data_IF_837157228167
#
_entry.id   IF_837157228167
#
_cell.length_a   1.000
_cell.length_b   1.000
_cell.length_c   1.000
_cell.angle_alpha   90.00
_cell.angle_beta   90.00
_cell.angle_gamma   90.00
#
_symmetry.space_group_name_H-M   'P 1'
#
loop_
_entity.id
_entity.type
_entity.pdbx_description
1 polymer ?
#
# COMPACT_ATOMS: atom_id res chain seq x y z
N UNK A 1 -16.78 -7.63 -6.30
CA UNK A 1 -15.70 -7.84 -5.21
C UNK A 1 -15.32 -8.84 -4.90
N UNK A 2 -15.86 -9.16 -3.57
CA UNK A 2 -15.56 -11.13 -3.00
C UNK A 2 -15.68 -11.80 -3.97
N UNK A 3 -16.21 -12.07 -4.61
CA UNK A 3 -15.70 -13.77 -5.95
C UNK A 3 -14.68 -13.34 -6.44
N UNK A 4 -14.18 -12.11 -6.49
CA UNK A 4 -12.69 -11.74 -7.41
C UNK A 4 -11.43 -11.99 -6.47
N UNK A 5 -11.52 -11.24 -5.61
CA UNK A 5 -10.65 -11.70 -3.92
C UNK A 5 -10.72 -13.31 -3.82
N UNK A 6 -11.86 -14.19 -3.88
CA UNK A 6 -11.81 -15.23 -3.15
C UNK A 6 -10.59 -15.84 -4.09
N UNK A 7 -10.61 -15.88 -5.38
CA UNK A 7 -9.96 -16.96 -6.21
C UNK A 7 -8.39 -16.56 -5.90
N UNK A 8 -8.19 -15.69 -5.39
CA UNK A 8 -6.75 -15.45 -4.08
C UNK A 8 -6.39 -15.78 -3.48
N UNK A 9 -7.38 -16.34 -2.48
CA UNK A 9 -7.48 -16.65 -1.34
C UNK A 9 -8.15 -15.93 -0.21
N UNK A 10 -8.37 -14.90 -0.85
CA UNK A 10 -8.55 -13.70 0.27
C UNK A 10 -10.02 -13.19 0.44
N UNK A 11 -10.49 -13.28 1.39
CA UNK A 11 -11.39 -13.40 2.56
C UNK A 11 -11.81 -11.78 2.91
N UNK A 12 -12.18 -10.92 2.64
CA UNK A 12 -12.19 -9.51 3.53
C UNK A 12 -13.76 -9.22 3.97
N UNK A 13 -14.13 -8.44 4.78
CA UNK A 13 -15.54 -7.96 5.32
C UNK A 13 -15.65 -7.41 3.92
N UNK A 14 -16.67 -6.92 3.09
CA UNK A 14 -16.58 -5.72 1.94
C UNK A 14 -18.16 -5.61 2.18
N UNK A 15 -18.30 -3.86 2.58
CA UNK A 15 -19.65 -4.28 2.77
C UNK A 15 -19.95 -2.90 1.56
N UNK A 16 -18.67 -2.03 1.51
CA UNK A 16 -19.46 -1.42 0.21
C UNK A 16 -17.95 -1.14 -0.61
N UNK A 17 -17.95 -0.98 -1.98
CA UNK A 17 -16.52 -0.05 -2.88
C UNK A 17 -16.10 0.83 -2.41
N UNK A 18 -16.81 1.92 -1.94
CA UNK A 18 -16.08 3.50 -1.89
C UNK A 18 -14.63 3.35 -0.94
N UNK A 19 -15.19 2.56 -0.26
CA UNK A 19 -13.87 2.41 1.07
C UNK A 19 -13.81 3.13 2.38
N UNK A 20 -14.99 4.08 1.95
CA UNK A 20 -15.86 4.40 3.02
C UNK A 20 -16.22 3.73 4.42
N UNK A 21 -16.90 2.86 4.11
CA UNK A 21 -17.42 2.50 5.32
C UNK A 21 -16.45 2.01 6.39
N UNK A 22 -16.64 1.98 7.61
CA UNK A 22 -15.82 1.80 8.74
C UNK A 22 -16.13 0.01 8.70
N UNK A 23 -17.37 -0.44 8.30
CA UNK A 23 -17.19 -1.61 8.68
C UNK A 23 -16.45 -2.31 7.31
N UNK A 24 -16.27 -1.95 6.16
CA UNK A 24 -15.22 -2.88 5.57
C UNK A 24 -13.85 -3.67 6.64
N UNK A 25 -13.66 -4.62 6.48
CA UNK A 25 -12.20 -5.12 6.95
C UNK A 25 -11.43 -6.20 6.78
N UNK A 26 -10.57 -5.96 6.80
CA UNK A 26 -9.18 -6.36 6.03
C UNK A 26 -7.83 -6.50 7.00
N UNK A 27 -7.14 -7.58 6.44
CA UNK A 27 -5.67 -7.87 7.37
C UNK A 27 -4.42 -7.19 6.36
N UNK A 28 -3.25 -7.16 6.98
CA UNK A 28 -2.24 -6.91 6.06
C UNK A 28 -1.45 -7.65 5.24
N UNK A 29 -1.99 -8.73 5.35
CA UNK A 29 -1.45 -9.90 5.11
C UNK A 29 -2.63 -10.38 3.65
N UNK A 30 -3.68 -10.15 4.05
CA UNK A 30 -5.03 -9.95 2.69
C UNK A 30 -4.55 -9.16 1.84
N UNK A 31 -3.62 -7.84 2.52
CA UNK A 31 -3.43 -6.69 1.19
C UNK A 31 -1.95 -7.25 0.55
N UNK A 32 -0.95 -7.68 1.19
CA UNK A 32 -0.07 -8.50 0.74
C UNK A 32 -0.17 -9.36 -0.63
N UNK A 33 -1.21 -10.58 -0.13
CA UNK A 33 -1.14 -11.23 -0.82
C UNK A 33 -2.26 -10.84 -2.00
N UNK A 34 -3.44 -9.64 -2.05
CA UNK A 34 -3.43 -9.22 -3.66
C UNK A 34 -2.35 -8.39 -4.39
N UNK A 35 -1.60 -7.57 -3.46
CA UNK A 35 -0.41 -7.53 -4.15
C UNK A 35 0.12 -8.18 -4.53
N UNK A 36 0.51 -9.45 -4.33
CA UNK A 36 2.01 -10.02 -4.48
C UNK A 36 1.18 -10.54 -5.85
N UNK A 37 -0.33 -11.14 -5.97
CA UNK A 37 -0.79 -11.68 -7.04
C UNK A 37 -1.09 -10.84 -8.17
N UNK A 38 -1.22 -9.30 -8.20
CA UNK A 38 -1.73 -7.79 -8.84
C UNK A 38 -0.39 -7.92 -9.94
N UNK A 39 0.99 -8.41 -8.81
CA UNK A 39 2.49 -8.18 -9.53
C UNK A 39 2.65 -9.27 -10.73
N UNK A 40 1.88 -10.59 -10.35
CA UNK A 40 2.39 -11.46 -11.26
C UNK A 40 1.13 -11.38 -12.54
N UNK A 41 0.31 -10.76 -12.55
CA UNK A 41 -0.82 -10.37 -13.62
C UNK A 41 -0.14 -9.40 -14.69
N UNK A 42 -0.51 -10.10 -16.43
CA UNK A 42 -0.10 -9.48 -16.98
C UNK A 42 -0.31 -8.06 -17.05
N UNK A 43 -1.43 -7.71 -16.79
CA UNK A 43 -1.30 -6.22 -16.51
C UNK A 43 -0.71 -5.66 -15.07
N UNK A 44 0.05 -6.25 -14.17
CA UNK A 44 1.00 -6.09 -12.77
C UNK A 44 1.63 -4.51 -13.27
N UNK A 45 2.41 -4.52 -14.23
CA UNK A 45 3.40 -3.13 -14.78
C UNK A 45 2.45 -1.99 -14.80
N UNK A 46 1.20 -1.97 -15.50
CA UNK A 46 0.10 -0.83 -15.26
C UNK A 46 -0.48 -0.89 -14.16
N UNK A 47 -0.91 -2.11 -12.87
CA UNK A 47 -1.47 -1.71 -11.83
C UNK A 47 -0.17 -0.70 -11.13
N UNK A 48 0.80 -1.33 -10.78
CA UNK A 48 2.06 -0.52 -10.09
C UNK A 48 1.73 0.46 -10.86
N UNK A 49 2.00 1.28 -11.82
CA UNK A 49 2.06 2.35 -12.91
C UNK A 49 0.79 3.24 -12.18
N UNK A 50 -0.40 2.58 -12.16
CA UNK A 50 -1.15 3.66 -11.32
C UNK A 50 -1.50 3.86 -9.94
N UNK A 51 -0.42 3.38 -9.41
CA UNK A 51 -0.04 3.91 -7.96
C UNK A 51 0.23 4.96 -7.54
N UNK A 52 -0.02 5.71 -6.44
CA UNK A 52 0.73 6.89 -6.57
C UNK A 52 2.32 6.99 -6.05
N UNK A 53 3.12 7.44 -6.33
CA UNK A 53 4.76 7.59 -6.27
C UNK A 53 4.96 8.84 -4.72
N UNK A 54 5.48 8.55 -3.98
CA UNK A 54 6.26 9.23 -3.09
C UNK A 54 6.92 10.65 -3.61
N UNK A 55 7.21 11.81 -3.01
CA UNK A 55 7.16 12.93 -3.69
C UNK A 55 6.94 13.36 -4.50
N UNK A 56 6.26 12.81 -5.38
CA UNK A 56 5.81 12.91 -6.87
C UNK A 56 4.61 13.08 -7.02
N UNK A 57 3.99 12.41 -7.27
CA UNK A 57 2.14 12.17 -7.24
C UNK A 57 0.93 11.72 -6.29
N UNK A 58 -0.19 12.63 -6.71
CA UNK A 58 -1.47 11.85 -6.04
C UNK A 58 -1.26 12.61 -4.28
N UNK A 59 -1.98 11.39 -3.31
CA UNK A 59 -1.43 11.66 -2.04
C UNK A 59 -0.72 11.62 -1.07
N UNK A 60 0.63 11.08 -2.00
CA UNK A 60 2.30 10.58 -1.75
C UNK A 60 2.55 12.17 -2.24
N UNK A 61 2.57 12.48 -3.01
CA UNK A 61 3.03 13.98 -3.36
C UNK A 61 3.85 15.16 -2.87
N UNK A 62 3.44 14.93 -1.49
CA UNK A 62 4.02 15.71 -0.21
C UNK A 62 4.37 15.11 0.10
N UNK A 63 4.59 13.55 0.79
CA UNK A 63 5.32 12.47 1.36
C UNK A 63 6.59 11.72 0.93
N UNK A 64 7.22 11.50 2.07
CA UNK A 64 9.04 11.59 1.98
C UNK A 64 9.73 11.78 1.05
N UNK A 65 9.31 13.32 0.55
CA UNK A 65 10.29 13.83 -0.46
C UNK A 65 12.04 13.86 -0.20
N UNK A 66 13.11 13.85 -1.33
CA UNK A 66 14.14 13.46 -0.61
C UNK A 66 14.89 12.52 -0.36
N UNK A 67 14.22 10.77 -0.40
CA UNK A 67 14.28 9.67 0.05
C UNK A 67 14.54 8.88 -1.12
N UNK A 68 14.99 7.80 -0.67
CA UNK A 68 15.45 6.75 -1.74
C UNK A 68 13.71 6.14 -2.07
N UNK A 69 12.25 6.22 -1.28
CA UNK A 69 11.25 5.85 -1.52
C UNK A 69 10.94 6.33 -3.32
N UNK A 70 11.33 7.76 -3.17
CA UNK A 70 10.48 8.58 -4.40
C UNK A 70 10.96 7.93 -5.62
N UNK A 71 12.27 6.87 -6.08
CA UNK A 71 12.24 6.85 -7.23
C UNK A 71 11.76 4.87 -7.30
N UNK A 72 11.39 4.24 -6.00
CA UNK A 72 11.57 3.15 -5.39
C UNK A 72 10.33 2.26 -5.29
N UNK A 73 9.63 3.28 -4.94
CA UNK A 73 8.69 2.95 -4.37
C UNK A 73 7.41 3.55 -5.03
N UNK A 74 6.31 2.61 -5.16
CA UNK A 74 4.48 3.03 -5.47
C UNK A 74 3.18 2.42 -4.40
N UNK A 75 2.57 3.07 -3.79
CA UNK A 75 1.79 3.16 -3.32
C UNK A 75 0.42 3.73 -2.82
N UNK A 76 -0.74 3.19 -2.53
CA UNK A 76 -2.15 3.76 -1.90
C UNK A 76 -2.33 4.05 -0.35
N UNK A 77 -2.60 5.17 -0.35
CA UNK A 77 -3.22 5.60 0.86
C UNK A 77 -4.59 5.55 0.94
N UNK A 78 -4.96 5.16 2.29
CA UNK A 78 -6.50 5.35 2.59
C UNK A 78 -6.66 6.37 4.18
N UNK A 79 -7.43 6.81 4.20
CA UNK A 79 -7.34 7.97 5.71
C UNK A 79 -9.04 8.04 6.02
N UNK A 80 -9.32 7.68 7.49
CA UNK A 80 -10.84 7.82 7.87
C UNK A 80 -10.31 8.93 9.09
N UNK A 81 -11.28 9.02 9.79
CA UNK A 81 -11.14 9.47 11.23
C UNK A 81 -10.35 9.38 12.35
N UNK A 82 -10.21 8.21 12.48
CA UNK A 82 -9.00 6.93 13.19
C UNK A 82 -8.50 6.05 12.72
N UNK A 83 -8.36 5.95 11.15
CA UNK A 83 -7.48 5.43 10.33
C UNK A 83 -6.98 5.65 9.55
N UNK A 84 -5.56 4.90 9.19
CA UNK A 84 -4.44 5.33 8.20
C UNK A 84 -4.27 3.82 7.86
N UNK A 85 -4.13 4.07 6.16
CA UNK A 85 -3.31 3.03 5.79
C UNK A 85 -2.58 3.23 4.74
N UNK A 86 -1.50 2.51 4.49
CA UNK A 86 -0.41 2.53 3.19
C UNK A 86 0.08 1.37 2.73
N UNK A 87 -0.27 0.79 1.65
CA UNK A 87 0.23 -0.57 0.98
C UNK A 87 0.66 0.05 -0.71
N UNK A 88 1.81 -1.42 -0.62
CA UNK A 88 1.94 -1.04 -1.97
C UNK A 88 3.63 -1.68 -2.13
N UNK A 89 4.37 -1.27 -3.13
CA UNK A 89 5.63 -1.86 -3.60
C UNK A 89 6.86 -0.72 -3.57
N UNK A 90 8.11 -1.54 -3.35
CA UNK A 90 9.02 -1.05 -3.21
C UNK A 90 10.10 -1.75 -4.25
N UNK A 91 11.02 -1.35 -5.62
CA UNK A 91 11.75 -2.00 -5.91
C UNK A 91 13.18 -1.87 -5.03
N UNK A 92 13.46 -3.04 -4.46
CA UNK A 92 15.21 -2.92 -3.70
C UNK A 92 16.09 -3.12 -4.86
N UNK A 93 17.68 -3.28 -3.71
CA UNK A 93 18.73 -2.98 -4.78
C UNK A 93 18.58 -4.57 -4.78
N UNK A 94 19.35 -4.65 -5.84
CA UNK A 94 18.97 -6.43 -6.52
C UNK A 94 17.76 -6.35 -7.62
N UNK A 95 17.40 -5.87 -7.75
CA UNK A 95 16.02 -5.45 -8.45
C UNK A 95 14.64 -6.43 -8.11
N UNK A 96 14.89 -6.70 -6.74
CA UNK A 96 13.79 -7.27 -5.69
C UNK A 96 12.35 -6.36 -5.92
N UNK A 97 10.99 -6.94 -5.78
CA UNK A 97 10.28 -6.26 -5.60
C UNK A 97 9.49 -6.32 -4.16
N UNK A 98 9.16 -6.05 -3.40
CA UNK A 98 8.65 -6.06 -1.76
C UNK A 98 7.38 -5.73 -1.99
N UNK A 99 5.85 -6.38 -1.81
CA UNK A 99 4.92 -5.76 -1.67
C UNK A 99 5.29 -5.35 0.05
N UNK A 100 4.34 -4.60 0.41
CA UNK A 100 3.76 -4.21 1.57
C UNK A 100 2.76 -3.16 2.10
N UNK A 101 1.83 -3.37 3.49
CA UNK A 101 0.70 -3.09 3.51
C UNK A 101 1.11 -2.93 5.25
N UNK A 102 0.98 -1.51 5.65
CA UNK A 102 0.44 -0.65 7.00
C UNK A 102 -1.25 -0.27 7.00
N UNK A 103 -1.91 -1.02 7.81
CA UNK A 103 -2.70 -0.78 8.37
C UNK A 103 -3.32 -0.10 9.68
N UNK A 104 -3.67 0.91 10.48
CA UNK A 104 -3.49 1.36 11.64
C UNK A 104 -5.15 1.63 11.94
N UNK A 105 -5.56 1.35 12.81
CA UNK A 105 -6.93 2.18 13.32
C UNK A 105 -6.53 2.61 15.20
N UNK A 106 -7.78 3.08 15.33
CA UNK A 106 -8.03 3.79 17.06
C UNK A 106 -6.71 4.79 17.08
N UNK A 107 -6.21 5.24 16.08
CA UNK A 107 -4.89 6.58 15.97
C UNK A 107 -5.14 7.13 15.70
N UNK A 108 -4.58 8.54 15.73
CA UNK A 108 -4.34 9.40 15.13
C UNK A 108 -3.58 9.38 13.72
N UNK A 109 -4.35 9.47 12.71
CA UNK A 109 -3.52 9.23 11.23
C UNK A 109 -2.67 9.99 10.95
N UNK A 110 -1.98 11.45 11.62
CA UNK A 110 -1.18 12.30 11.14
C UNK A 110 0.27 11.59 12.05
N UNK A 111 -0.01 11.07 13.00
CA UNK A 111 0.98 10.67 13.94
C UNK A 111 1.40 8.71 13.50
N UNK A 112 0.54 8.25 12.68
CA UNK A 112 0.72 7.06 11.72
C UNK A 112 1.41 7.38 10.49
N UNK A 113 1.02 8.32 9.44
CA UNK A 113 2.01 9.06 8.33
C UNK A 113 3.19 9.62 8.66
N UNK A 114 3.91 9.90 9.68
CA UNK A 114 5.32 10.15 10.21
C UNK A 114 6.20 8.47 10.64
N UNK A 115 5.31 7.70 10.71
CA UNK A 115 5.62 5.86 11.02
C UNK A 115 5.99 5.92 9.71
N UNK A 116 4.91 5.70 8.94
CA UNK A 116 4.99 5.52 7.15
C UNK A 116 6.14 5.59 6.61
N UNK A 117 6.06 7.31 6.74
CA UNK A 117 7.08 8.30 5.69
C UNK A 117 8.46 7.69 6.58
N UNK A 118 8.80 7.09 7.44
CA UNK A 118 10.33 6.66 7.53
C UNK A 118 10.32 5.12 7.38
N UNK A 119 9.58 4.16 7.98
CA UNK A 119 9.45 2.64 7.60
C UNK A 119 9.38 2.44 5.33
N UNK A 120 8.78 3.45 4.99
CA UNK A 120 9.01 3.10 3.24
C UNK A 120 10.33 3.10 2.87
N UNK A 121 10.79 4.43 3.51
CA UNK A 121 12.92 4.30 2.71
C UNK A 121 13.11 3.54 3.29
N UNK A 122 13.03 2.75 4.45
CA UNK A 122 13.77 1.61 4.94
C UNK A 122 13.25 0.28 3.89
N UNK A 123 12.31 0.34 3.86
CA UNK A 123 12.14 -0.97 2.77
C UNK A 123 12.34 -1.11 1.29
N UNK A 124 12.82 0.03 1.03
CA UNK A 124 13.60 0.82 0.09
C UNK A 124 14.75 0.33 -0.29
N UNK A 125 15.29 0.75 1.11
CA UNK A 125 16.80 0.27 1.10
C UNK A 125 17.38 -1.02 1.63
N UNK A 126 16.45 -1.67 1.76
CA UNK A 126 16.37 -3.34 2.32
C UNK A 126 17.31 -4.20 0.86
N UNK A 127 18.50 -4.85 1.52
CA UNK A 127 19.26 -5.48 0.80
C UNK A 127 18.79 -7.03 1.51
N UNK A 128 18.75 -7.63 0.10
CA UNK A 128 17.93 -8.85 0.96
C UNK A 128 19.29 -10.07 0.43
#
# INVERSE_FOLDING_TARGET
IRTTLARFGIHPRVVDGSGLSASNNTSPAQIVTLLTEMAKNANGLIWRASLPQPGVSGTLAERMKGTVAVTRCRAKTGTLHDVSALSGYCKVPGGHLIAFSFLSNRIDPLRVKSIENQMVPMIASYQP
#
